data_IF_373002079643
#
_entry.id   IF_373002079643
#
_cell.length_a   1.000
_cell.length_b   1.000
_cell.length_c   1.000
_cell.angle_alpha   90.00
_cell.angle_beta   90.00
_cell.angle_gamma   90.00
#
_symmetry.space_group_name_H-M   'P 1'
#
loop_
_entity.id
_entity.type
_entity.pdbx_description
1 polymer ?
#
# COMPACT_ATOMS: atom_id res chain seq x y z
N UNK A 1 -24.50 10.77 41.29
CA UNK A 1 -24.61 9.82 40.20
C UNK A 1 -25.11 10.23 39.41
N UNK A 2 -24.58 11.16 38.69
CA UNK A 2 -24.93 11.72 37.45
C UNK A 2 -24.42 12.63 36.01
N UNK A 3 -23.00 12.71 36.81
CA UNK A 3 -21.99 13.19 35.78
C UNK A 3 -21.02 12.03 34.68
N UNK A 4 -21.04 11.26 35.59
CA UNK A 4 -19.76 9.87 34.84
C UNK A 4 -20.68 8.91 33.75
N UNK A 5 -21.27 9.47 33.82
CA UNK A 5 -22.68 8.47 32.10
C UNK A 5 -22.74 9.88 31.17
N UNK A 6 -22.32 10.76 31.11
CA UNK A 6 -22.34 11.56 29.99
C UNK A 6 -20.71 11.62 28.68
N UNK A 7 -20.02 11.29 29.60
CA UNK A 7 -18.43 11.47 29.69
C UNK A 7 -18.16 9.73 28.50
N UNK A 8 -18.29 8.78 29.10
CA UNK A 8 -18.73 7.74 28.38
C UNK A 8 -19.08 7.52 27.19
N UNK A 9 -20.19 8.28 27.13
CA UNK A 9 -21.43 7.97 25.83
C UNK A 9 -20.67 9.27 24.98
N UNK A 10 -19.54 10.47 25.04
CA UNK A 10 -19.25 10.52 23.84
C UNK A 10 -17.52 9.81 23.52
N UNK A 11 -17.06 9.47 24.53
CA UNK A 11 -15.77 8.52 23.83
C UNK A 11 -16.28 7.58 23.01
N UNK A 12 -17.50 6.70 23.18
CA UNK A 12 -17.79 5.49 22.43
C UNK A 12 -18.10 6.25 20.94
N UNK A 13 -19.01 7.04 21.23
CA UNK A 13 -19.59 7.57 19.51
C UNK A 13 -17.78 7.88 18.43
N UNK A 14 -16.74 8.78 19.26
CA UNK A 14 -16.16 9.37 19.02
C UNK A 14 -14.86 7.67 18.32
N UNK A 15 -14.88 6.53 18.83
CA UNK A 15 -14.57 5.62 18.77
C UNK A 15 -14.82 4.81 17.43
N UNK A 16 -16.34 4.58 17.58
CA UNK A 16 -17.15 4.14 16.78
C UNK A 16 -16.77 4.71 15.46
N UNK A 17 -16.74 5.61 15.32
CA UNK A 17 -16.92 6.79 13.90
C UNK A 17 -15.03 6.80 13.50
N UNK A 18 -14.57 6.64 14.24
CA UNK A 18 -13.15 6.55 14.16
C UNK A 18 -12.46 4.91 13.56
N UNK A 19 -13.22 4.28 14.06
CA UNK A 19 -13.25 2.72 13.46
C UNK A 19 -14.12 2.39 12.62
N UNK A 20 -15.00 3.15 12.09
CA UNK A 20 -16.06 3.34 11.07
C UNK A 20 -15.83 3.38 9.97
N UNK A 21 -14.58 4.95 9.93
CA UNK A 21 -14.04 5.72 8.96
C UNK A 21 -12.76 4.51 8.55
N UNK A 22 -12.47 3.56 9.24
CA UNK A 22 -11.23 3.03 8.71
C UNK A 22 -11.40 1.47 8.35
N UNK A 23 -12.39 1.31 8.08
CA UNK A 23 -13.33 0.16 7.42
C UNK A 23 -14.55 0.41 6.20
N UNK A 24 -13.70 1.89 5.42
CA UNK A 24 -14.50 2.03 4.44
C UNK A 24 -15.82 2.83 4.69
N UNK A 25 -16.16 3.13 5.97
CA UNK A 25 -17.03 3.72 6.47
C UNK A 25 -18.58 3.34 6.53
N UNK A 26 -18.14 2.19 7.43
CA UNK A 26 -19.52 0.98 7.11
C UNK A 26 -19.45 0.33 6.06
N UNK A 27 -18.80 0.43 4.71
CA UNK A 27 -19.41 -0.49 3.36
C UNK A 27 -18.90 -2.20 3.48
N UNK A 28 -17.31 -1.89 4.34
CA UNK A 28 -17.18 -3.26 4.48
C UNK A 28 -17.98 -4.13 5.24
N UNK A 29 -18.80 -3.86 6.49
CA UNK A 29 -19.68 -4.16 7.49
C UNK A 29 -20.97 -4.31 5.94
N UNK A 30 -21.35 -3.56 5.37
CA UNK A 30 -22.65 -3.78 4.76
C UNK A 30 -22.31 -4.68 3.50
N UNK A 31 -20.91 -5.22 2.74
CA UNK A 31 -20.82 -5.75 2.28
C UNK A 31 -20.94 -7.29 3.11
N UNK A 32 -20.01 -7.51 4.19
CA UNK A 32 -20.40 -8.87 5.30
C UNK A 32 -21.48 -9.04 5.34
N UNK A 33 -22.84 -8.21 5.39
CA UNK A 33 -24.03 -8.33 6.05
C UNK A 33 -25.03 -9.17 4.76
N UNK A 34 -24.47 -8.96 3.49
CA UNK A 34 -25.31 -9.98 2.53
C UNK A 34 -25.07 -11.25 2.51
N UNK A 35 -25.06 -11.62 3.45
CA UNK A 35 -25.60 -13.09 3.93
C UNK A 35 -26.35 -14.36 3.08
N UNK A 36 -27.43 -13.37 2.69
CA UNK A 36 -28.69 -14.00 2.14
C UNK A 36 -28.07 -14.38 0.57
N UNK A 37 -26.89 -13.46 -0.04
CA UNK A 37 -26.50 -13.31 -1.46
C UNK A 37 -25.33 -13.89 -1.20
N UNK A 38 -25.11 -14.78 -2.95
CA UNK A 38 -24.30 -15.57 -3.54
C UNK A 38 -24.08 -16.54 -2.88
N UNK A 39 -23.18 -17.55 -2.75
CA UNK A 39 -22.48 -18.82 -1.87
C UNK A 39 -22.07 -18.56 -0.60
N UNK A 40 -22.46 -19.34 0.59
CA UNK A 40 -22.01 -19.09 1.71
C UNK A 40 -20.94 -18.68 2.45
N UNK A 41 -20.65 -17.55 3.06
CA UNK A 41 -19.15 -16.90 3.29
C UNK A 41 -18.77 -15.95 2.04
N UNK A 42 -19.64 -16.18 1.01
CA UNK A 42 -18.92 -15.38 -0.04
C UNK A 42 -19.05 -13.89 0.02
N UNK A 43 -19.98 -13.21 0.70
CA UNK A 43 -20.16 -11.68 0.86
C UNK A 43 -18.95 -11.28 1.57
N UNK A 44 -18.70 -12.34 3.09
CA UNK A 44 -17.75 -12.21 4.28
C UNK A 44 -16.54 -12.05 3.34
N UNK A 45 -16.17 -13.24 2.38
CA UNK A 45 -15.00 -12.77 1.50
C UNK A 45 -14.80 -11.82 0.77
N UNK A 46 -15.53 -11.07 -0.13
CA UNK A 46 -15.78 -10.40 -0.61
C UNK A 46 -15.71 -8.94 0.08
N UNK A 47 -16.17 -8.76 1.29
CA UNK A 47 -15.75 -7.73 2.26
C UNK A 47 -14.67 -7.51 2.82
N UNK A 48 -13.97 -9.38 3.34
CA UNK A 48 -12.86 -8.84 3.54
C UNK A 48 -11.32 -8.73 2.18
N UNK A 49 -11.62 -9.29 1.01
CA UNK A 49 -10.43 -8.97 0.27
C UNK A 49 -10.37 -7.35 -0.14
N UNK A 50 -11.80 -6.74 0.64
CA UNK A 50 -12.16 -5.34 0.18
C UNK A 50 -11.30 -4.60 0.76
N UNK A 51 -11.01 -4.69 2.06
CA UNK A 51 -10.26 -4.24 2.41
C UNK A 51 -8.73 -3.51 2.63
N UNK A 52 -8.09 -4.27 1.50
CA UNK A 52 -6.76 -4.08 0.70
C UNK A 52 -6.57 -3.44 -0.72
N UNK A 53 -8.03 -2.83 -0.75
CA UNK A 53 -8.03 -1.40 -1.50
C UNK A 53 -8.68 -0.24 -0.92
N UNK A 54 -8.49 -0.01 0.30
CA UNK A 54 -8.76 0.89 1.28
C UNK A 54 -7.00 1.55 1.74
N UNK A 55 -6.62 0.80 1.81
CA UNK A 55 -5.34 1.29 1.75
C UNK A 55 -4.35 2.09 0.50
N UNK A 56 -3.55 2.80 1.82
CA UNK A 56 -2.90 3.93 1.23
C UNK A 56 -2.23 3.66 -0.55
N UNK A 57 -0.94 2.88 -0.28
CA UNK A 57 -0.73 2.38 -1.50
C UNK A 57 -1.55 1.51 -2.90
N UNK A 58 -2.76 1.27 -2.23
CA UNK A 58 -3.38 0.42 -3.10
C UNK A 58 -3.86 1.15 -4.53
N UNK A 59 -3.74 0.60 -5.44
CA UNK A 59 -4.21 1.60 -6.74
C UNK A 59 -5.60 1.77 -6.80
N UNK A 60 -6.68 3.11 -7.06
CA UNK A 60 -7.42 3.40 -6.67
C UNK A 60 -8.62 2.40 -7.54
N UNK A 61 -7.59 2.35 -9.03
CA UNK A 61 -8.80 1.80 -9.84
C UNK A 61 -9.18 -0.02 -9.37
N UNK A 62 -8.04 -0.61 -8.90
CA UNK A 62 -8.54 -1.61 -7.92
C UNK A 62 -9.53 -1.37 -7.18
N UNK A 63 -10.23 -0.62 -6.41
CA UNK A 63 -11.44 -0.42 -5.88
C UNK A 63 -12.45 -0.17 -6.34
N UNK A 64 -12.61 0.21 -7.61
CA UNK A 64 -13.67 -0.04 -8.55
C UNK A 64 -13.96 -1.29 -9.16
N UNK A 65 -13.03 -1.64 -9.46
CA UNK A 65 -12.93 -3.50 -10.22
C UNK A 65 -13.42 -4.54 -8.69
N UNK A 66 -13.18 -4.03 -7.67
CA UNK A 66 -13.42 -4.58 -6.53
C UNK A 66 -15.32 -4.53 -6.30
N UNK A 67 -15.85 -3.25 -5.97
CA UNK A 67 -17.49 -2.99 -6.62
C UNK A 67 -18.08 -3.78 -7.34
N UNK A 68 -17.46 -3.83 -8.73
CA UNK A 68 -18.13 -4.30 -10.29
C UNK A 68 -18.07 -5.80 -9.52
N UNK A 69 -16.92 -6.52 -8.95
CA UNK A 69 -16.66 -7.85 -8.96
C UNK A 69 -17.88 -8.40 -7.66
N UNK A 70 -18.07 -7.54 -6.70
CA UNK A 70 -19.20 -7.45 -5.72
C UNK A 70 -20.60 -7.78 -6.11
N UNK A 71 -21.27 -6.51 -7.54
CA UNK A 71 -22.44 -6.56 -7.91
C UNK A 71 -22.54 -7.90 -8.82
N UNK A 72 -21.14 -8.73 -9.52
CA UNK A 72 -20.73 -9.76 -10.49
C UNK A 72 -21.28 -11.29 -9.82
N UNK A 73 -21.05 -11.20 -8.31
CA UNK A 73 -20.90 -12.19 -7.82
C UNK A 73 -22.14 -12.52 -6.96
N UNK A 74 -22.81 -11.19 -6.11
CA UNK A 74 -23.79 -11.12 -5.21
C UNK A 74 -25.31 -10.88 -5.79
N UNK A 75 -24.93 -10.27 -6.89
CA UNK A 75 -25.98 -9.72 -7.82
C UNK A 75 -26.05 -8.11 -7.54
N UNK A 76 -27.23 -7.51 -8.34
CA UNK A 76 -27.57 -6.23 -8.39
C UNK A 76 -28.81 -5.61 -7.49
N UNK A 77 -28.85 -6.90 -6.45
CA UNK A 77 -30.26 -5.93 -5.28
C UNK A 77 -30.12 -5.14 -4.80
N UNK A 78 -30.62 -3.84 -4.20
CA UNK A 78 -31.10 -2.85 -3.49
C UNK A 78 -29.63 -2.45 -3.00
N UNK A 79 -30.05 -3.73 -1.89
CA UNK A 79 -29.07 -3.82 -0.31
C UNK A 79 -26.98 -4.24 -1.21
N UNK A 80 -27.15 -5.07 -2.62
CA UNK A 80 -25.79 -5.13 -3.36
C UNK A 80 -25.28 -4.05 -3.91
N UNK A 81 -26.34 -3.25 -4.43
CA UNK A 81 -26.23 -1.46 -5.24
C UNK A 81 -25.33 -1.13 -3.84
N UNK A 82 -26.22 -0.92 -3.04
CA UNK A 82 -25.84 -0.02 -1.57
C UNK A 82 -24.79 -0.16 -1.00
N UNK A 83 -24.16 -1.74 -1.14
CA UNK A 83 -23.23 -1.86 -0.26
C UNK A 83 -21.81 -1.77 -1.18
N UNK A 84 -22.12 -2.03 -2.70
CA UNK A 84 -20.58 -1.79 -3.57
C UNK A 84 -20.91 -0.02 -3.83
N UNK A 85 -21.52 1.13 -3.88
CA UNK A 85 -21.69 2.32 -3.47
C UNK A 85 -21.40 2.65 -2.51
N UNK A 86 -21.10 2.07 -1.19
CA UNK A 86 -20.32 2.41 -0.25
C UNK A 86 -19.16 2.22 -0.21
N UNK A 87 -18.13 0.81 -0.74
CA UNK A 87 -17.31 0.26 -0.91
C UNK A 87 -16.38 1.72 -1.91
N UNK A 88 -17.45 1.92 -3.12
CA UNK A 88 -16.46 3.09 -4.29
C UNK A 88 -16.97 4.73 -3.13
N UNK A 89 -17.48 4.59 -2.66
CA UNK A 89 -17.57 6.06 -1.69
C UNK A 89 -16.87 6.28 -0.81
N UNK A 90 -16.24 4.87 -0.20
CA UNK A 90 -15.50 4.80 1.21
C UNK A 90 -13.99 5.98 0.50
N UNK A 91 -13.30 6.25 1.26
CA UNK A 91 -11.94 7.16 1.84
C UNK A 91 -11.27 5.89 1.29
N UNK A 92 -10.00 6.16 0.74
CA UNK A 92 -8.83 5.42 0.68
C UNK A 92 -7.98 6.23 1.74
N UNK A 93 -7.55 5.76 2.25
CA UNK A 93 -6.71 6.13 3.62
C UNK A 93 -5.18 6.35 2.75
N UNK A 94 -4.68 7.55 3.37
CA UNK A 94 -3.22 7.92 2.59
C UNK A 94 -2.77 8.49 3.71
N UNK A 95 -1.28 8.39 4.16
CA UNK A 95 -0.16 9.07 4.95
C UNK A 95 -0.30 10.32 4.52
N UNK A 96 -0.56 11.53 5.38
CA UNK A 96 -0.74 13.12 5.10
C UNK A 96 1.04 13.60 4.97
N UNK A 97 1.79 12.20 5.66
CA UNK A 97 2.68 12.73 5.80
C UNK A 97 3.85 12.10 4.72
N UNK A 98 3.31 11.79 3.90
CA UNK A 98 4.09 11.65 2.63
C UNK A 98 3.56 12.11 1.23
N UNK A 99 2.16 12.01 1.33
CA UNK A 99 1.49 12.44 0.14
C UNK A 99 -0.02 13.82 0.92
N UNK A 100 -0.04 14.81 0.12
CA UNK A 100 -1.37 15.61 1.18
C UNK A 100 -2.18 15.73 -0.18
N UNK A 101 -2.18 15.02 -0.96
CA UNK A 101 -3.79 14.48 -1.41
C UNK A 101 -4.11 13.38 -2.01
N UNK A 102 -5.35 12.58 -2.02
CA UNK A 102 -5.73 11.30 -2.48
C UNK A 102 -5.39 10.85 -3.77
N UNK A 103 -5.24 9.80 -4.38
CA UNK A 103 -5.26 9.32 -5.61
C UNK A 103 -6.40 8.60 -5.84
N UNK A 104 -7.33 9.40 -7.19
CA UNK A 104 -8.22 9.03 -7.89
C UNK A 104 -7.93 8.00 -9.05
N UNK A 105 -8.72 7.08 -9.28
CA UNK A 105 -8.80 6.45 -10.87
C UNK A 105 -9.26 6.79 -11.81
N UNK A 106 -8.21 7.22 -12.72
CA UNK A 106 -8.61 7.97 -13.97
C UNK A 106 -8.94 6.98 -15.43
N UNK A 107 -9.13 5.87 -15.28
CA UNK A 107 -9.79 5.27 -16.03
C UNK A 107 -11.04 5.19 -16.13
N UNK A 108 -11.16 5.62 -17.72
CA UNK A 108 -13.23 5.71 -18.31
C UNK A 108 -14.00 5.06 -18.06
N UNK A 109 -13.25 3.62 -18.55
CA UNK A 109 -13.71 2.54 -18.36
C UNK A 109 -14.19 1.59 -16.83
N UNK A 110 -14.04 2.29 -16.06
CA UNK A 110 -14.43 1.68 -14.61
C UNK A 110 -15.12 2.97 -14.17
N UNK A 111 -16.27 2.65 -13.08
CA UNK A 111 -16.61 1.48 -12.93
C UNK A 111 -17.25 0.79 -13.91
N UNK A 112 -17.49 -0.63 -14.15
CA UNK A 112 -17.93 -1.53 -15.43
C UNK A 112 -19.48 -1.18 -15.17
N UNK A 113 -19.89 -1.47 -14.23
CA UNK A 113 -21.56 -1.31 -13.52
C UNK A 113 -21.93 -0.54 -13.95
N UNK A 114 -23.44 -0.23 -14.58
CA UNK A 114 -24.07 1.35 -14.38
C UNK A 114 -24.27 1.61 -13.31
N UNK A 115 -24.80 1.04 -12.45
CA UNK A 115 -25.11 1.29 -11.27
C UNK A 115 -23.88 2.00 -9.93
N UNK A 116 -22.65 1.91 -10.13
CA UNK A 116 -21.64 1.99 -9.86
C UNK A 116 -20.63 3.49 -10.07
N UNK A 117 -21.63 3.81 -11.98
CA UNK A 117 -20.95 5.13 -12.43
C UNK A 117 -21.81 5.94 -12.00
N UNK A 118 -20.46 7.20 -11.66
CA UNK A 118 -21.20 8.44 -10.82
C UNK A 118 -20.65 8.49 -9.63
N UNK A 119 -20.40 8.28 -8.57
CA UNK A 119 -20.07 7.85 -7.48
C UNK A 119 -18.78 7.83 -7.08
N UNK A 120 -18.71 8.98 -6.11
CA UNK A 120 -17.08 9.91 -5.71
C UNK A 120 -16.61 9.52 -4.83
N UNK A 121 -15.58 9.22 -4.50
CA UNK A 121 -14.85 9.07 -2.64
C UNK A 121 -14.88 10.20 -1.63
N UNK A 122 -14.99 9.69 -0.47
CA UNK A 122 -14.73 10.88 0.58
C UNK A 122 -13.03 10.82 0.19
N UNK A 123 -12.54 12.10 0.94
CA UNK A 123 -11.33 12.45 0.91
C UNK A 123 -11.33 12.79 2.61
N UNK A 124 -9.88 12.94 2.76
CA UNK A 124 -9.40 13.36 4.13
C UNK A 124 -10.11 14.90 4.60
N UNK A 125 -10.48 15.29 5.49
CA UNK A 125 -10.90 16.85 5.90
C UNK A 125 -9.93 17.02 5.85
N UNK A 126 -8.42 17.11 5.47
CA UNK A 126 -7.18 18.25 5.81
C UNK A 126 -7.01 18.14 4.26
N UNK A 127 -7.41 17.48 3.12
CA UNK A 127 -6.87 17.88 1.95
C UNK A 127 -8.29 19.07 1.71
N UNK A 128 -7.85 20.39 1.24
CA UNK A 128 -8.16 21.28 0.50
C UNK A 128 -9.48 21.01 -0.61
N UNK A 129 -10.59 21.69 -0.06
CA UNK A 129 -11.93 21.27 -0.89
C UNK A 129 -12.54 19.87 -0.74
N UNK A 130 -11.78 19.43 0.70
CA UNK A 130 -12.32 17.86 0.96
C UNK A 130 -14.28 18.26 1.35
N UNK A 131 -14.78 19.21 2.07
CA UNK A 131 -15.99 19.58 2.26
C UNK A 131 -16.39 19.65 0.67
N UNK A 132 -16.49 20.26 -0.01
CA UNK A 132 -17.38 20.16 -1.21
C UNK A 132 -17.44 18.57 -1.37
N UNK A 133 -15.86 18.12 -1.94
CA UNK A 133 -15.87 16.81 -2.30
C UNK A 133 -16.71 15.63 -1.38
N UNK A 134 -16.64 15.87 -0.11
CA UNK A 134 -17.37 14.85 0.87
C UNK A 134 -18.63 15.08 0.89
N UNK A 135 -18.80 16.27 0.32
CA UNK A 135 -20.76 16.19 0.28
C UNK A 135 -20.88 15.70 -1.07
N UNK A 136 -20.14 16.11 -2.28
CA UNK A 136 -20.48 15.26 -3.29
C UNK A 136 -20.22 13.67 -3.12
N UNK A 137 -19.24 13.37 -2.35
CA UNK A 137 -19.37 11.75 -1.54
C UNK A 137 -20.46 10.94 -1.33
N UNK A 138 -21.22 11.63 -0.31
CA UNK A 138 -22.74 11.38 -0.21
C UNK A 138 -23.80 11.41 -1.12
N UNK A 139 -23.39 12.45 -1.24
CA UNK A 139 -24.71 12.79 -2.32
C UNK A 139 -24.68 11.36 -3.20
N UNK A 140 -23.72 11.35 -3.91
CA UNK A 140 -23.53 10.24 -5.28
C UNK A 140 -23.65 9.04 -4.69
N UNK A 141 -23.71 8.20 -3.47
CA UNK A 141 -24.17 7.27 -3.14
C UNK A 141 -25.80 6.56 -2.96
N UNK A 142 -26.78 8.00 -3.29
CA UNK A 142 -27.90 7.95 -3.91
C UNK A 142 -28.34 8.23 -4.82
N UNK A 143 -27.88 9.26 -5.33
CA UNK A 143 -27.75 9.42 -6.62
C UNK A 143 -26.19 10.10 -7.52
N UNK A 144 -25.90 9.09 -8.24
CA UNK A 144 -25.00 9.36 -8.72
C UNK A 144 -24.77 10.02 -9.99
N UNK A 145 -23.63 11.07 -9.93
CA UNK A 145 -23.79 11.59 -11.13
C UNK A 145 -23.82 11.05 -12.56
N UNK A 146 -23.96 12.23 -13.25
CA UNK A 146 -23.46 11.60 -14.58
C UNK A 146 -22.14 11.41 -14.97
N UNK A 147 -22.15 10.41 -15.85
CA UNK A 147 -20.48 9.66 -15.81
C UNK A 147 -20.22 8.98 -17.21
N UNK A 148 -21.10 9.35 -18.24
CA UNK A 148 -20.99 8.18 -19.25
C UNK A 148 -19.88 8.93 -20.28
N UNK A 149 -18.82 7.61 -19.88
CA UNK A 149 -17.19 8.43 -20.53
C UNK A 149 -16.36 8.76 -19.68
N UNK A 150 -16.75 9.40 -18.63
CA UNK A 150 -16.31 9.68 -17.44
C UNK A 150 -15.06 8.99 -16.30
N UNK A 151 -14.03 9.27 -16.29
CA UNK A 151 -13.38 8.66 -14.83
C UNK A 151 -13.73 9.10 -14.12
N UNK A 152 -13.37 8.40 -12.76
CA UNK A 152 -14.08 8.71 -11.79
C UNK A 152 -13.64 10.54 -11.33
N UNK A 153 -12.10 10.80 -11.44
CA UNK A 153 -11.13 11.51 -11.41
C UNK A 153 -12.15 12.78 -12.41
N UNK A 154 -12.20 12.40 -13.55
CA UNK A 154 -13.21 13.54 -14.08
C UNK A 154 -14.61 13.61 -13.57
N UNK A 155 -15.16 12.65 -12.94
CA UNK A 155 -17.04 13.59 -12.29
C UNK A 155 -16.38 14.12 -11.09
N UNK A 156 -15.18 14.14 -10.30
CA UNK A 156 -15.10 14.67 -8.90
C UNK A 156 -14.69 16.05 -9.56
N UNK A 157 -13.25 16.15 -10.82
CA UNK A 157 -13.57 17.74 -11.40
C UNK A 157 -14.15 18.52 -12.25
N UNK A 158 -15.51 17.74 -12.44
CA UNK A 158 -16.47 18.58 -12.94
C UNK A 158 -18.29 18.89 -12.18
N UNK A 159 -17.53 18.27 -10.72
CA UNK A 159 -18.52 18.32 -9.52
C UNK A 159 -17.89 19.29 -8.25
N UNK A 160 -16.77 19.97 -9.01
CA UNK A 160 -15.76 20.97 -8.15
C UNK A 160 -14.68 21.01 -7.20
N UNK A 161 -13.94 19.78 -7.51
CA UNK A 161 -13.13 18.99 -6.60
C UNK A 161 -11.94 18.23 -7.79
N UNK A 162 -11.08 19.00 -7.77
CA UNK A 162 -9.76 18.56 -8.50
C UNK A 162 -8.30 18.49 -7.75
N UNK A 163 -8.22 18.55 -5.96
CA UNK A 163 -7.00 18.33 -5.14
C UNK A 163 -7.19 16.78 -4.91
N UNK A 164 -6.36 16.15 -6.02
CA UNK A 164 -5.75 14.75 -5.79
C UNK A 164 -4.73 14.78 -6.44
N UNK A 165 -4.15 13.54 -6.80
CA UNK A 165 -3.29 12.77 -7.92
C UNK A 165 -4.34 12.06 -8.78
N UNK A 166 -4.06 12.32 -10.34
CA UNK A 166 -4.67 10.89 -11.40
C UNK A 166 -3.73 10.09 -11.25
N UNK A 167 -4.51 8.42 -11.17
CA UNK A 167 -3.78 7.19 -11.53
C UNK A 167 -4.77 6.49 -12.28
N UNK A 168 -3.87 6.17 -13.39
CA UNK A 168 -4.58 5.23 -14.49
C UNK A 168 -4.72 3.55 -13.38
N UNK A 169 -5.35 2.38 -14.53
CA UNK A 169 -5.38 0.90 -13.97
C UNK A 169 -4.00 0.44 -14.16
N UNK A 170 -2.99 0.75 -14.89
CA UNK A 170 -1.53 0.36 -15.17
C UNK A 170 -0.71 1.27 -13.91
N UNK A 171 -1.17 2.13 -13.65
CA UNK A 171 -0.37 2.62 -11.94
C UNK A 171 -0.14 3.61 -12.17
N UNK A 172 0.21 4.62 -13.95
CA UNK A 172 0.81 5.70 -14.19
C UNK A 172 -0.35 6.72 -13.56
N UNK A 173 0.75 7.51 -13.22
CA UNK A 173 0.10 8.95 -12.79
C UNK A 173 -0.34 10.18 -13.80
N UNK A 174 -1.56 10.08 -14.28
CA UNK A 174 -1.57 11.36 -15.21
C UNK A 174 -2.64 12.64 -14.84
N UNK A 175 -2.81 13.54 -15.50
CA UNK A 175 -3.69 14.74 -15.72
C UNK A 175 -4.84 14.29 -16.00
N UNK A 176 -5.91 14.18 -14.84
CA UNK A 176 -7.08 14.00 -15.99
C UNK A 176 -7.55 15.27 -16.09
N UNK A 177 -7.82 15.76 -17.41
CA UNK A 177 -8.41 16.87 -17.50
C UNK A 177 -10.09 16.92 -17.40
N UNK A 178 -10.65 17.85 -17.08
CA UNK A 178 -12.24 18.35 -17.61
C UNK A 178 -12.78 17.78 -18.65
N UNK A 179 -13.89 16.65 -17.96
CA UNK A 179 -14.27 16.25 -19.59
C UNK A 179 -15.38 16.93 -20.04
N UNK A 180 -15.73 17.78 -20.71
CA UNK A 180 -16.34 18.31 -21.84
C UNK A 180 -17.16 16.96 -22.17
N UNK A 181 -18.42 17.11 -21.68
CA UNK A 181 -19.66 16.07 -22.11
C UNK A 181 -20.03 16.03 -23.60
N UNK A 182 -19.76 14.69 -24.45
CA UNK A 182 -20.73 14.05 -25.40
C UNK A 182 -20.72 14.70 -26.57
N UNK A 183 -20.20 14.29 -28.04
CA UNK A 183 -20.56 14.52 -29.37
C UNK A 183 -19.07 14.46 -30.20
N UNK A 184 -20.12 13.08 -30.84
CA UNK A 184 -19.73 12.58 -32.11
C UNK A 184 -17.77 11.91 -32.87
N UNK A 185 -18.18 10.63 -33.14
CA UNK A 185 -17.18 9.81 -33.87
C UNK A 185 -16.10 10.42 -34.97
N UNK A 186 -15.42 10.31 -35.38
CA UNK A 186 -14.42 9.95 -36.83
C UNK A 186 -13.34 9.24 -36.44
N UNK A 187 -12.88 8.18 -37.15
CA UNK A 187 -11.76 7.40 -36.91
C UNK A 187 -10.70 7.86 -37.47
N UNK A 188 -8.87 8.01 -37.47
CA UNK A 188 -8.20 7.56 -37.77
C UNK A 188 -7.40 9.06 -38.49
N UNK A 189 -6.13 8.72 -38.90
CA UNK A 189 -5.07 7.99 -37.93
C UNK A 189 -3.89 8.86 -37.71
N UNK A 190 -2.65 7.79 -37.05
CA UNK A 190 -1.30 8.21 -36.57
C UNK A 190 -0.70 9.37 -37.01
N UNK A 191 0.02 9.99 -36.49
CA UNK A 191 0.79 10.89 -36.74
C UNK A 191 2.41 10.62 -35.35
N UNK A 192 3.44 10.55 -35.93
CA UNK A 192 4.72 9.92 -35.13
C UNK A 192 5.27 11.11 -34.69
N UNK A 193 5.72 10.94 -33.25
CA UNK A 193 7.16 12.16 -33.12
C UNK A 193 6.69 13.88 -32.62
N UNK A 194 7.27 13.95 -31.34
CA UNK A 194 8.69 14.13 -30.93
C UNK A 194 8.73 14.66 -29.43
N UNK A 195 9.67 13.78 -28.81
CA UNK A 195 9.94 13.94 -27.43
C UNK A 195 10.99 15.07 -27.38
N UNK A 196 10.35 16.04 -26.03
CA UNK A 196 11.79 16.96 -25.10
C UNK A 196 10.84 17.05 -24.00
N UNK A 197 11.56 17.90 -22.76
CA UNK A 197 11.92 16.94 -22.12
C UNK A 197 11.71 17.08 -20.28
N UNK A 198 11.74 16.59 -19.84
CA UNK A 198 11.84 16.46 -18.02
C UNK A 198 12.26 17.42 -17.58
N UNK A 199 11.65 18.22 -16.84
CA UNK A 199 12.42 19.18 -15.82
C UNK A 199 12.95 18.32 -14.81
N UNK A 200 14.03 18.09 -14.86
CA UNK A 200 15.06 18.02 -13.67
C UNK A 200 14.82 18.76 -11.95
N UNK A 201 14.20 18.16 -11.59
CA UNK A 201 14.98 19.15 -9.34
C UNK A 201 15.70 18.25 -9.79
N UNK A 202 17.20 19.01 -9.10
CA UNK A 202 18.28 18.19 -8.53
C UNK A 202 18.01 19.00 -7.07
N UNK A 203 18.52 17.64 -6.24
CA UNK A 203 19.21 17.88 -5.25
C UNK A 203 19.60 17.23 -4.54
N UNK A 204 20.92 17.22 -4.83
CA UNK A 204 22.18 15.92 -4.68
C UNK A 204 21.88 15.52 -3.15
N UNK A 205 22.25 13.96 -3.27
CA UNK A 205 23.57 13.18 -2.99
C UNK A 205 24.04 11.99 -3.63
N UNK A 206 24.91 11.87 -3.80
CA UNK A 206 25.49 10.69 -5.18
C UNK A 206 25.46 9.35 -4.55
N UNK A 207 25.06 7.95 -5.06
CA UNK A 207 26.11 6.64 -4.76
C UNK A 207 25.39 5.98 -6.35
N UNK A 208 26.08 5.40 -7.49
CA UNK A 208 26.13 4.70 -8.44
C UNK A 208 25.13 4.50 -9.09
N UNK A 209 25.55 4.54 -10.45
CA UNK A 209 24.96 4.03 -11.50
C UNK A 209 24.68 2.67 -11.55
N UNK A 210 23.44 2.34 -10.45
CA UNK A 210 22.69 0.55 -11.03
C UNK A 210 21.50 0.54 -10.90
N UNK A 211 21.05 0.12 -12.17
CA UNK A 211 19.98 0.32 -12.67
C UNK A 211 19.17 -0.42 -11.47
N UNK A 212 17.68 0.41 -11.43
CA UNK A 212 16.43 -0.16 -10.56
C UNK A 212 16.41 -1.04 -11.62
N UNK A 213 15.93 -2.29 -10.86
CA UNK A 213 14.70 -3.13 -11.00
C UNK A 213 13.68 -2.45 -11.90
N UNK A 214 12.90 -3.04 -12.67
CA UNK A 214 11.70 -3.16 -13.27
C UNK A 214 10.34 -3.97 -12.45
N UNK A 215 9.61 -3.47 -11.72
CA UNK A 215 8.34 -4.10 -11.82
C UNK A 215 7.35 -4.05 -13.05
N UNK A 216 6.92 -4.87 -13.33
CA UNK A 216 5.67 -5.00 -14.14
C UNK A 216 4.69 -5.73 -13.52
N UNK A 217 3.25 -5.52 -13.48
CA UNK A 217 2.14 -5.58 -13.17
C UNK A 217 1.46 -4.88 -11.81
N UNK A 218 0.17 -5.49 -11.82
CA UNK A 218 -0.81 -4.46 -10.47
C UNK A 218 -1.35 -5.40 -10.17
N UNK A 219 -1.37 -5.00 -8.29
CA UNK A 219 -1.54 -5.89 -7.33
C UNK A 219 -0.88 -7.04 -7.26
N UNK A 220 -1.45 -7.60 -6.26
CA UNK A 220 -0.70 -9.82 -5.92
C UNK A 220 -0.10 -9.81 -6.98
N UNK A 221 -0.24 -9.57 -8.21
CA UNK A 221 0.59 -9.84 -9.19
C UNK A 221 1.85 -9.29 -9.95
N UNK A 222 2.52 -8.36 -8.90
CA UNK A 222 3.63 -7.83 -9.30
C UNK A 222 5.13 -8.33 -9.49
N UNK A 223 5.08 -8.48 -10.46
CA UNK A 223 6.47 -8.96 -10.99
C UNK A 223 7.87 -8.42 -10.98
N UNK A 224 8.53 -8.47 -9.90
CA UNK A 224 9.46 -7.82 -9.47
C UNK A 224 10.75 -7.86 -10.88
N UNK A 225 11.88 -7.62 -11.68
CA UNK A 225 13.07 -8.10 -12.17
C UNK A 225 13.74 -7.47 -10.60
N UNK A 226 14.58 -8.48 -10.02
CA UNK A 226 15.71 -8.54 -9.68
C UNK A 226 16.70 -6.92 -9.79
N UNK A 227 16.74 -6.05 -8.76
CA UNK A 227 17.92 -4.77 -9.71
C UNK A 227 19.03 -5.73 -9.70
N UNK A 228 20.34 -4.57 -10.09
CA UNK A 228 21.70 -4.86 -9.98
C UNK A 228 21.86 -4.62 -8.91
N UNK A 229 23.03 -5.56 -8.52
CA UNK A 229 23.44 -5.48 -7.39
C UNK A 229 24.35 -4.36 -7.28
N UNK A 230 23.92 -3.94 -5.56
CA UNK A 230 24.45 -2.48 -5.27
C UNK A 230 23.65 -1.56 -5.06
N UNK A 231 22.00 -1.85 -6.02
CA UNK A 231 21.43 -0.74 -6.26
C UNK A 231 20.22 -0.27 -5.04
N UNK A 232 20.51 0.90 -4.76
CA UNK A 232 19.57 1.19 -3.35
C UNK A 232 20.69 1.60 -2.17
N UNK A 233 21.72 1.40 -2.36
CA UNK A 233 22.62 1.25 -1.08
C UNK A 233 22.33 2.79 -0.60
N UNK A 234 22.57 2.34 0.78
CA UNK A 234 22.54 3.89 1.50
C UNK A 234 23.77 3.91 2.79
N UNK A 235 24.14 5.27 2.72
CA UNK A 235 25.43 5.40 3.58
C UNK A 235 24.90 6.68 4.50
N UNK A 236 24.57 6.30 5.76
CA UNK A 236 24.51 7.57 7.03
C UNK A 236 24.84 7.14 8.64
N UNK A 237 25.23 8.29 8.92
CA UNK A 237 25.28 7.88 9.94
C UNK A 237 24.25 7.57 11.27
N UNK A 238 23.06 8.39 10.70
CA UNK A 238 22.36 8.41 11.83
C UNK A 238 21.69 6.49 11.43
N UNK A 239 21.08 6.55 10.03
CA UNK A 239 20.12 6.02 9.72
C UNK A 239 20.81 4.50 9.51
N UNK A 240 21.90 4.76 9.50
CA UNK A 240 22.93 3.61 9.46
C UNK A 240 22.66 3.24 7.37
N UNK A 241 23.96 1.95 7.75
CA UNK A 241 24.28 1.43 6.24
C UNK A 241 23.55 0.98 5.39
N UNK A 242 23.07 0.64 4.14
CA UNK A 242 22.78 -0.63 3.21
C UNK A 242 23.64 -0.62 2.34
N UNK A 243 24.13 -1.91 2.01
CA UNK A 243 25.41 -2.28 0.94
C UNK A 243 24.41 -1.73 -0.75
N UNK A 244 23.10 -2.06 -0.20
CA UNK A 244 22.01 -1.97 -2.04
C UNK A 244 21.89 -3.66 -1.89
N UNK A 245 21.38 -3.81 -3.04
CA UNK A 245 20.82 -5.09 -3.27
C UNK A 245 21.66 -6.08 -3.26
N UNK A 246 21.49 -7.46 -3.33
CA UNK A 246 21.72 -8.56 -3.62
C UNK A 246 21.13 -9.36 -3.46
N UNK A 247 21.54 -10.22 -4.57
CA UNK A 247 21.04 -11.69 -5.08
C UNK A 247 21.31 -12.69 -3.74
N UNK A 248 19.93 -13.67 -3.69
CA UNK A 248 19.94 -15.02 -2.86
C UNK A 248 21.15 -15.69 -3.85
N UNK A 249 21.85 -16.51 -2.90
CA UNK A 249 22.75 -17.68 -3.70
C UNK A 249 21.93 -19.10 -3.79
N UNK A 250 20.67 -19.07 -3.16
CA UNK A 250 19.94 -19.99 -3.54
C UNK A 250 19.37 -20.02 -4.72
N UNK A 251 19.17 -21.04 -5.70
CA UNK A 251 18.71 -20.49 -7.03
C UNK A 251 17.32 -20.96 -6.86
N UNK A 252 16.67 -19.94 -7.39
CA UNK A 252 15.27 -20.11 -7.69
C UNK A 252 14.30 -19.47 -6.31
N UNK A 253 15.01 -18.77 -5.81
CA UNK A 253 14.83 -17.80 -4.35
C UNK A 253 14.64 -16.11 -5.37
N UNK A 254 13.54 -15.47 -5.84
CA UNK A 254 13.68 -14.25 -6.40
C UNK A 254 12.48 -13.33 -5.22
N UNK A 255 13.63 -12.78 -4.69
CA UNK A 255 12.78 -11.74 -3.22
C UNK A 255 12.70 -10.49 -3.94
N UNK A 256 12.63 -10.15 -4.80
CA UNK A 256 12.20 -9.04 -5.92
C UNK A 256 13.19 -8.06 -5.75
N UNK A 257 12.52 -6.77 -5.45
CA UNK A 257 13.13 -5.51 -4.91
C UNK A 257 14.07 -4.96 -4.13
N UNK A 258 13.91 -6.64 -2.87
CA UNK A 258 14.34 -6.66 -1.25
C UNK A 258 15.55 -7.59 -1.25
N UNK A 259 16.30 -7.17 -0.18
CA UNK A 259 17.31 -8.14 0.64
C UNK A 259 16.78 -8.52 1.87
N UNK A 260 16.01 -9.37 2.32
CA UNK A 260 15.60 -9.88 3.37
C UNK A 260 17.01 -10.09 4.44
N UNK A 261 17.63 -9.60 4.46
CA UNK A 261 18.63 -10.02 5.71
C UNK A 261 18.37 -9.15 6.62
N UNK A 262 18.65 -9.89 8.20
CA UNK A 262 18.91 -9.02 9.29
C UNK A 262 20.07 -9.11 10.31
N UNK A 263 20.08 -7.73 10.79
CA UNK A 263 21.14 -7.44 12.09
C UNK A 263 20.70 -7.86 13.06
N UNK A 264 22.39 -7.78 14.03
CA UNK A 264 22.04 -7.61 15.12
C UNK A 264 23.18 -6.86 16.11
N UNK A 265 22.31 -5.95 16.15
CA UNK A 265 23.29 -4.91 16.69
C UNK A 265 22.47 -4.28 17.83
N UNK A 266 23.89 -3.48 18.50
CA UNK A 266 23.51 -2.67 20.28
C UNK A 266 23.22 -1.45 20.11
N UNK A 267 22.62 -1.04 21.05
CA UNK A 267 22.32 1.01 21.31
C UNK A 267 21.87 1.49 20.15
N UNK A 268 21.21 0.83 19.03
CA UNK A 268 20.07 1.33 18.19
C UNK A 268 19.11 1.69 18.97
N UNK A 269 18.46 3.02 18.50
CA UNK A 269 17.29 3.73 18.62
C UNK A 269 17.27 4.31 20.08
N UNK A 270 19.03 4.58 20.89
CA UNK A 270 19.05 5.02 22.12
C UNK A 270 18.94 4.19 23.43
N UNK A 271 18.99 3.38 22.89
CA UNK A 271 19.10 1.72 23.72
C UNK A 271 20.74 1.77 24.29
N UNK A 272 20.78 1.06 25.10
CA UNK A 272 21.91 1.09 25.50
C UNK A 272 23.17 0.35 25.10
N UNK A 273 24.66 0.30 24.97
CA UNK A 273 25.86 0.39 23.81
C UNK A 273 26.00 -1.51 23.89
N UNK A 274 25.46 -2.08 25.06
CA UNK A 274 25.26 -3.25 25.69
C UNK A 274 24.05 -4.17 25.10
N UNK A 275 23.07 -3.19 24.79
CA UNK A 275 21.83 -3.88 24.83
C UNK A 275 21.67 -4.26 23.52
N UNK A 276 22.04 -5.19 22.52
CA UNK A 276 21.53 -5.94 21.30
C UNK A 276 19.63 -5.86 20.80
N UNK A 277 19.51 -5.76 20.18
CA UNK A 277 18.27 -5.72 18.93
C UNK A 277 18.38 -6.18 17.31
N UNK A 278 17.70 -6.87 17.27
CA UNK A 278 16.98 -7.26 16.19
C UNK A 278 16.07 -6.48 14.62
N UNK A 279 16.68 -6.30 14.07
CA UNK A 279 16.12 -5.60 12.87
C UNK A 279 16.50 -5.60 11.55
N UNK A 280 15.48 -5.49 10.03
CA UNK A 280 15.63 -5.14 8.89
C UNK A 280 16.64 -4.88 8.60
N UNK A 281 17.65 -5.23 7.56
CA UNK A 281 18.56 -4.45 7.30
C UNK A 281 18.26 -3.33 5.98
N UNK A 282 17.76 -3.79 4.94
CA UNK A 282 16.86 -3.69 3.94
C UNK A 282 16.30 -2.62 4.19
N UNK A 283 16.53 -1.35 3.99
CA UNK A 283 15.75 0.27 3.94
C UNK A 283 13.54 -0.57 3.54
N UNK A 284 13.46 -0.76 2.45
CA UNK A 284 12.50 -1.06 1.75
C UNK A 284 11.52 -2.06 3.39
N UNK A 285 11.91 -2.88 3.17
CA UNK A 285 12.00 -3.64 4.09
C UNK A 285 11.71 -3.22 5.72
N UNK A 286 12.27 -2.40 6.20
CA UNK A 286 12.26 -1.65 7.68
C UNK A 286 11.18 -0.71 7.69
N UNK A 287 10.95 -0.09 6.32
CA UNK A 287 9.90 1.07 6.75
C UNK A 287 8.63 0.86 7.61
N UNK A 288 8.70 1.96 8.72
CA UNK A 288 7.76 1.34 10.11
C UNK A 288 7.13 0.46 10.80
N UNK A 289 8.85 -0.97 10.67
CA UNK A 289 9.25 -1.50 12.07
C UNK A 289 10.81 -0.39 12.14
N UNK A 290 10.97 -0.37 13.59
CA UNK A 290 11.93 0.38 14.84
C UNK A 290 12.35 -1.72 14.66
N UNK A 291 13.43 -1.83 15.68
CA UNK A 291 14.38 -2.46 15.94
C UNK A 291 13.65 -3.18 17.02
N UNK A 292 13.93 -4.58 17.41
CA UNK A 292 13.12 -5.11 18.69
C UNK A 292 13.80 -6.30 18.86
N UNK A 293 14.21 -6.79 20.58
CA UNK A 293 14.33 -7.91 21.15
C UNK A 293 14.02 -9.25 20.79
N UNK A 294 12.60 -9.39 20.43
CA UNK A 294 12.40 -10.44 19.58
C UNK A 294 12.51 -10.72 18.33
N UNK A 295 13.31 -11.50 17.76
CA UNK A 295 14.15 -11.77 16.24
C UNK A 295 12.56 -12.05 15.65
N UNK A 296 11.28 -12.51 16.31
CA UNK A 296 10.32 -13.14 15.60
C UNK A 296 9.52 -12.03 14.97
N UNK A 297 9.91 -11.16 15.72
CA UNK A 297 9.13 -9.73 15.35
C UNK A 297 9.54 -9.17 14.29
N UNK A 298 10.67 -9.34 14.01
CA UNK A 298 11.74 -8.88 12.53
C UNK A 298 11.70 -10.02 11.75
N UNK A 299 11.37 -11.21 11.45
CA UNK A 299 11.07 -12.24 10.71
C UNK A 299 9.73 -12.14 9.90
N UNK A 300 8.91 -12.02 11.21
CA UNK A 300 7.20 -11.87 10.58
C UNK A 300 7.24 -10.33 10.07
N UNK A 301 7.94 -9.29 10.02
CA UNK A 301 8.31 -7.93 9.23
C UNK A 301 8.37 -8.22 7.82
N UNK A 302 9.71 -8.88 7.68
CA UNK A 302 10.65 -9.35 6.33
C UNK A 302 9.72 -10.34 5.49
N UNK A 303 8.89 -11.26 6.54
CA UNK A 303 8.08 -12.05 5.47
C UNK A 303 6.95 -11.14 4.84
N UNK A 304 6.65 -10.75 5.84
CA UNK A 304 4.88 -9.60 5.41
C UNK A 304 5.71 -8.64 4.24
N UNK A 305 6.67 -8.30 4.63
CA UNK A 305 7.16 -7.02 3.45
C UNK A 305 7.57 -7.97 2.11
N UNK A 306 8.56 -9.17 2.29
CA UNK A 306 8.44 -10.37 0.84
C UNK A 306 6.53 -10.80 0.13
N UNK A 307 5.98 -10.64 1.17
CA UNK A 307 4.67 -11.32 0.49
C UNK A 307 3.85 -9.80 0.08
N UNK A 308 4.34 -8.48 0.26
CA UNK A 308 3.27 -7.10 0.20
C UNK A 308 4.47 -6.46 -0.55
N UNK A 309 4.86 -5.93 -0.41
CA UNK A 309 5.86 -4.94 -1.18
C UNK A 309 7.08 -5.34 -2.28
N UNK A 310 7.80 -6.34 -1.69
CA UNK A 310 9.03 -6.63 -2.66
C UNK A 310 8.95 -7.26 -4.09
N UNK A 311 7.42 -7.51 -4.28
CA UNK A 311 7.63 -8.89 -5.34
C UNK A 311 8.31 -10.12 -5.50
N UNK A 312 8.48 -10.40 -4.24
CA UNK A 312 9.03 -12.05 -4.35
C UNK A 312 8.01 -12.71 -4.85
N UNK A 313 8.74 -14.09 -5.67
CA UNK A 313 8.46 -14.88 -5.91
C UNK A 313 7.66 -15.88 -4.84
N UNK A 314 6.83 -16.84 -5.28
CA UNK A 314 6.12 -17.75 -4.34
C UNK A 314 7.01 -18.68 -3.38
N UNK A 315 8.46 -19.51 -4.27
CA UNK A 315 9.49 -19.97 -4.01
C UNK A 315 9.80 -19.19 -2.47
N UNK A 316 10.82 -17.93 -2.79
CA UNK A 316 11.14 -17.02 -1.88
C UNK A 316 10.10 -16.48 -0.77
N UNK A 317 8.85 -17.16 -0.94
CA UNK A 317 7.89 -16.38 0.66
C UNK A 317 7.82 -17.66 1.00
N UNK A 318 7.87 -18.45 0.82
CA UNK A 318 7.75 -20.16 1.39
C UNK A 318 9.25 -20.42 2.00
N UNK A 319 10.08 -20.09 1.54
CA UNK A 319 11.76 -20.04 2.16
C UNK A 319 11.78 -19.32 3.21
N UNK A 320 10.79 -18.11 3.25
CA UNK A 320 11.00 -16.87 4.26
C UNK A 320 9.93 -17.57 5.19
N UNK A 321 8.95 -18.15 5.04
CA UNK A 321 7.84 -18.55 5.76
C UNK A 321 8.67 -19.93 6.75
N UNK A 322 9.61 -20.62 5.85
CA UNK A 322 10.16 -22.16 6.93
C UNK A 322 11.34 -21.40 7.73
N UNK A 323 12.35 -20.72 6.95
CA UNK A 323 12.81 -19.90 8.11
C UNK A 323 12.51 -19.35 9.33
N UNK A 324 11.24 -18.48 8.93
CA UNK A 324 10.53 -18.04 10.34
C UNK A 324 10.47 -18.78 11.26
N UNK A 325 9.65 -20.39 11.22
CA UNK A 325 9.30 -21.32 11.72
C UNK A 325 10.87 -21.79 12.59
N UNK A 326 11.88 -21.67 11.94
CA UNK A 326 13.32 -22.56 11.88
C UNK A 326 13.51 -21.45 12.97
N UNK A 327 13.48 -20.23 13.44
CA UNK A 327 13.82 -19.21 13.84
C UNK A 327 12.77 -19.42 15.68
N UNK A 328 11.92 -19.16 15.24
CA UNK A 328 10.90 -19.36 15.88
C UNK A 328 11.31 -20.58 17.11
N UNK A 329 11.82 -22.22 16.76
CA UNK A 329 12.03 -23.20 16.81
C UNK A 329 13.52 -23.21 17.60
N UNK A 330 14.51 -22.31 17.32
CA UNK A 330 15.99 -21.90 17.51
C UNK A 330 15.76 -21.32 19.31
N UNK A 331 14.89 -20.12 19.09
CA UNK A 331 14.69 -19.64 20.85
C UNK A 331 15.78 -19.19 21.19
N UNK A 332 16.96 -18.96 20.31
CA UNK A 332 17.88 -17.86 20.59
C UNK A 332 17.49 -16.41 20.23
N UNK A 333 18.42 -15.22 20.68
CA UNK A 333 18.32 -13.99 21.10
C UNK A 333 19.61 -13.34 21.24
N UNK A 334 20.89 -13.91 19.72
CA UNK A 334 22.16 -13.80 19.50
C UNK A 334 22.25 -13.64 18.39
N UNK A 335 23.62 -13.29 17.57
CA UNK A 335 24.22 -13.14 16.76
C UNK A 335 23.40 -14.49 15.68
N UNK A 336 24.02 -15.50 16.40
CA UNK A 336 23.90 -17.30 15.65
C UNK A 336 21.88 -16.59 14.78
N UNK A 337 21.49 -16.05 15.79
CA UNK A 337 19.83 -16.08 15.07
C UNK A 337 19.76 -15.18 14.18
N UNK A 338 20.24 -14.06 13.83
CA UNK A 338 20.64 -13.31 12.55
C UNK A 338 20.70 -14.23 11.43
N UNK A 339 22.14 -14.59 12.00
CA UNK A 339 23.26 -15.60 11.03
C UNK A 339 22.19 -16.75 10.63
N UNK A 340 21.63 -17.59 10.91
CA UNK A 340 20.74 -18.34 10.60
C UNK A 340 19.68 -18.20 9.96
N UNK A 341 19.13 -16.87 9.97
CA UNK A 341 18.03 -16.31 9.17
C UNK A 341 18.59 -16.20 8.04
N UNK A 342 19.69 -15.18 8.06
CA UNK A 342 20.80 -15.23 6.69
C UNK A 342 21.16 -16.37 5.45
N UNK A 343 21.44 -17.25 6.44
CA UNK A 343 22.37 -18.21 5.99
C UNK A 343 20.39 -19.07 4.96
N UNK A 344 19.87 -19.68 5.75
CA UNK A 344 18.87 -19.92 5.42
C UNK A 344 18.14 -19.58 4.28
N UNK A 345 18.27 -18.12 3.75
CA UNK A 345 17.42 -17.07 2.22
C UNK A 345 18.82 -16.66 1.57
N UNK A 346 19.89 -17.65 1.78
CA UNK A 346 20.86 -17.57 0.82
C UNK A 346 21.81 -16.31 1.03
N UNK A 347 21.90 -15.90 2.02
CA UNK A 347 22.95 -14.47 2.23
C UNK A 347 23.67 -15.30 3.84
N UNK A 348 24.16 -16.22 3.59
CA UNK A 348 25.28 -16.87 4.80
C UNK A 348 26.82 -15.31 4.31
N UNK A 349 27.12 -15.05 5.30
CA UNK A 349 28.09 -14.47 5.75
C UNK A 349 27.73 -12.83 5.37
N UNK A 350 26.60 -12.33 5.56
CA UNK A 350 26.01 -10.90 5.45
C UNK A 350 26.83 -10.24 6.77
N UNK A 351 26.75 -9.01 6.81
CA UNK A 351 27.04 -8.30 7.88
C UNK A 351 25.69 -7.97 8.60
N UNK A 352 26.02 -8.30 9.91
CA UNK A 352 25.02 -8.52 10.41
C UNK A 352 25.20 -7.01 11.53
N UNK A 353 26.20 -6.37 11.49
CA UNK A 353 26.49 -5.28 12.18
C UNK A 353 26.90 -4.21 10.95
N UNK A 354 26.42 -3.59 9.74
CA UNK A 354 26.24 -2.80 8.80
C UNK A 354 26.62 -1.48 9.48
N UNK A 355 26.19 -1.34 10.58
CA UNK A 355 25.98 0.42 11.09
C UNK A 355 27.49 0.43 11.32
N UNK A 356 28.31 -0.60 12.07
CA UNK A 356 29.39 -0.35 12.88
C UNK A 356 28.70 0.14 13.99
N UNK A 357 27.48 -0.28 14.60
CA UNK A 357 27.14 -0.24 16.04
C UNK A 357 27.45 -0.75 17.22
N UNK A 358 28.06 -0.26 18.06
CA UNK A 358 27.03 1.00 18.30
C UNK A 358 27.71 1.97 18.30
N UNK A 359 26.43 3.04 18.19
CA UNK A 359 27.36 4.64 17.68
C UNK A 359 26.60 5.51 17.86
N UNK A 360 26.84 6.32 18.82
CA UNK A 360 26.19 7.94 18.91
C UNK A 360 25.07 8.20 18.25
N UNK A 361 24.04 8.14 18.59
CA UNK A 361 22.73 8.96 17.92
C UNK A 361 21.94 7.76 16.88
N UNK A 362 22.59 6.47 16.50
CA UNK A 362 22.46 5.63 15.26
C UNK A 362 20.74 5.16 15.97
N UNK A 363 19.65 5.16 14.93
CA UNK A 363 18.50 4.94 15.26
C UNK A 363 18.40 3.84 13.85
N UNK A 364 19.37 3.15 13.40
CA UNK A 364 19.07 2.10 12.28
C UNK A 364 18.39 2.57 11.25
N UNK A 365 17.61 1.53 10.36
CA UNK A 365 17.45 1.84 8.97
C UNK A 365 16.00 2.29 9.34
N UNK A 366 15.48 3.31 8.38
CA UNK A 366 14.01 3.74 8.39
C UNK A 366 13.35 3.79 7.20
#
# INVERSE_FOLDING_TARGET
MKCGFLLSLLLAITAEARFGQEQGNGAIAAIGALTDLGQPGQAATLAGTSIQFLLAAANPCGKLTQADLILTQLGTSDAAVAAARGLVAAEQNFNPFVVSVPSICSDPTLPKSPELRGVVPLVDPAVGGSDVENKNAEASKTKPFAADGLSVAQVMINNGFSNFTSVAADGTVEQAAGGSGAGSSSSAPAASASAAPSATVANGQACNNAQAGSCTGSGSTMVCSAPKSGSGAVKNAVTGNFDGFVASTIEGLDFGLCVPTMKFEAGLNGRSDTEFTFQAVDPLVNKGQQEALNPNIITNRIHDQLTNVCGANAAAKAAAADAQAKIAALGTRNADTANTWNELLGFAGANINPDNAPQTGLIGHT
#
